data_IF_018288264145
#
_entry.id   IF_018288264145
#
_cell.length_a   1.000
_cell.length_b   1.000
_cell.length_c   1.000
_cell.angle_alpha   90.00
_cell.angle_beta   90.00
_cell.angle_gamma   90.00
#
_symmetry.space_group_name_H-M   'P 1'
#
loop_
_entity.id
_entity.type
_entity.pdbx_description
1 polymer ?
#
# COMPACT_ATOMS: atom_id res chain seq x y z
N UNK A 1 21.93 -3.61 6.68
CA UNK A 1 20.54 -4.37 6.59
C UNK A 1 20.47 -4.92 5.17
N UNK A 2 19.82 -5.95 5.19
CA UNK A 2 19.84 -6.37 4.19
C UNK A 2 18.31 -5.74 3.17
N UNK A 3 18.21 -5.38 1.79
CA UNK A 3 16.99 -4.63 1.26
C UNK A 3 15.57 -5.40 1.76
N UNK A 4 15.27 -6.40 1.68
CA UNK A 4 14.13 -7.07 2.31
C UNK A 4 13.99 -6.99 3.50
N UNK A 5 14.85 -7.27 4.28
CA UNK A 5 14.55 -7.16 5.55
C UNK A 5 14.10 -5.72 6.31
N UNK A 6 14.72 -4.55 5.38
CA UNK A 6 14.41 -2.85 5.74
C UNK A 6 12.58 -2.83 5.22
N UNK A 7 12.72 -3.16 3.62
CA UNK A 7 11.47 -3.02 3.34
C UNK A 7 10.22 -3.75 4.52
N UNK A 8 10.22 -4.73 4.84
CA UNK A 8 9.37 -5.26 5.32
C UNK A 8 9.28 -4.68 6.93
N UNK A 9 10.55 -3.99 7.96
CA UNK A 9 10.77 -3.48 8.82
C UNK A 9 9.36 -2.32 8.43
N UNK A 10 9.48 -1.59 7.43
CA UNK A 10 9.11 -0.23 7.10
C UNK A 10 7.82 -0.79 7.10
N UNK A 11 7.36 -1.65 5.87
CA UNK A 11 5.79 -1.77 6.18
C UNK A 11 5.45 -2.24 7.27
N UNK A 12 5.90 -3.16 8.36
CA UNK A 12 5.70 -3.47 9.81
C UNK A 12 5.13 -2.23 10.38
N UNK A 13 6.15 -1.08 10.36
CA UNK A 13 6.16 0.29 11.05
C UNK A 13 4.85 0.82 10.35
N UNK A 14 4.52 0.92 8.54
CA UNK A 14 3.28 1.61 8.48
C UNK A 14 2.02 1.06 9.12
N UNK A 15 2.29 -0.40 8.94
CA UNK A 15 0.76 -1.12 9.19
C UNK A 15 0.85 -0.57 11.01
N UNK A 16 1.48 -0.77 11.62
CA UNK A 16 1.15 -0.25 12.74
C UNK A 16 0.77 1.03 12.84
N UNK A 17 1.19 2.17 12.61
CA UNK A 17 0.80 3.30 12.87
C UNK A 17 -0.59 3.70 12.66
N UNK A 18 -1.79 2.40 11.87
CA UNK A 18 -2.70 2.23 11.62
C UNK A 18 -2.94 1.39 12.54
N UNK A 19 -2.48 0.97 13.70
CA UNK A 19 -2.88 -0.03 14.94
C UNK A 19 -3.13 -1.46 14.40
N UNK A 20 -2.55 -1.73 13.53
CA UNK A 20 -2.05 -3.53 12.83
C UNK A 20 -1.17 -3.90 13.93
N UNK A 21 -1.37 -5.05 14.75
CA UNK A 21 -0.90 -5.98 15.41
C UNK A 21 -0.35 -7.42 14.79
N UNK A 22 0.65 -7.77 14.47
CA UNK A 22 1.07 -9.03 14.19
C UNK A 22 1.07 -10.10 15.60
N UNK A 23 0.92 -11.22 15.22
CA UNK A 23 0.64 -12.08 16.41
C UNK A 23 0.96 -13.75 15.65
N UNK A 24 1.41 -14.72 16.48
CA UNK A 24 1.05 -15.92 16.52
C UNK A 24 -0.10 -16.50 16.46
N UNK A 25 -0.55 -17.18 15.27
CA UNK A 25 -1.75 -17.96 15.09
C UNK A 25 -1.32 -18.97 15.63
N UNK A 26 -0.63 -19.94 14.41
CA UNK A 26 -0.92 -21.04 14.88
C UNK A 26 0.61 -21.56 14.24
N UNK A 27 1.57 -22.90 14.67
CA UNK A 27 2.92 -22.86 13.84
C UNK A 27 2.83 -22.53 12.11
N UNK A 28 3.84 -21.50 12.45
CA UNK A 28 4.07 -21.55 11.08
C UNK A 28 2.93 -20.49 10.17
N UNK A 29 2.41 -20.08 11.36
CA UNK A 29 1.10 -18.77 10.54
C UNK A 29 1.03 -17.50 11.31
N UNK A 30 1.43 -16.74 10.75
CA UNK A 30 1.03 -15.44 11.91
C UNK A 30 -0.17 -14.63 10.85
N UNK A 31 -0.83 -14.10 12.12
CA UNK A 31 -1.96 -13.23 11.96
C UNK A 31 -1.79 -11.91 12.15
N UNK A 32 -2.35 -10.79 11.14
CA UNK A 32 -1.85 -9.47 11.34
C UNK A 32 -3.38 -8.88 11.34
N UNK A 33 -4.08 -7.85 12.15
CA UNK A 33 -4.79 -7.64 12.28
C UNK A 33 -5.26 -5.89 12.85
N UNK A 34 -6.00 -4.90 12.65
CA UNK A 34 -5.88 -3.73 13.14
C UNK A 34 -8.03 -3.56 13.43
N UNK A 35 -7.91 -3.51 15.25
CA UNK A 35 -9.33 -2.64 15.06
C UNK A 35 -9.51 -1.16 15.19
N UNK A 36 -9.07 -0.74 14.64
CA UNK A 36 -8.63 0.33 14.41
C UNK A 36 -9.06 0.97 12.57
N UNK A 37 -8.82 -0.22 12.06
CA UNK A 37 -9.37 0.37 10.38
C UNK A 37 -10.10 -1.08 10.13
N UNK A 38 -11.63 -1.15 10.87
CA UNK A 38 -12.22 -2.36 10.73
C UNK A 38 -12.43 -2.38 9.38
N UNK A 39 -12.59 -1.87 8.63
CA UNK A 39 -13.22 -1.90 6.80
C UNK A 39 -12.15 -2.15 5.63
N UNK A 40 -10.96 -2.35 6.32
CA UNK A 40 -9.76 -2.68 5.60
C UNK A 40 -9.33 -4.08 5.43
N UNK A 41 -9.34 -4.62 4.49
CA UNK A 41 -8.54 -5.81 3.63
C UNK A 41 -7.09 -6.03 4.36
N UNK A 42 -6.74 -4.93 3.88
CA UNK A 42 -5.08 -4.97 4.25
C UNK A 42 -4.80 -5.19 5.32
N UNK A 43 -5.19 -4.89 6.47
CA UNK A 43 -5.10 -4.90 7.88
C UNK A 43 -5.48 -6.10 8.18
N UNK A 44 -6.02 -7.20 7.69
CA UNK A 44 -6.89 -8.23 8.27
C UNK A 44 -6.08 -9.40 7.31
N UNK A 45 -5.30 -9.97 7.77
CA UNK A 45 -4.94 -10.90 7.21
C UNK A 45 -3.80 -12.18 7.64
N UNK A 46 -3.52 -13.04 6.82
CA UNK A 46 -2.54 -14.42 7.39
C UNK A 46 -1.20 -14.12 6.75
N UNK A 47 -0.38 -14.52 7.44
CA UNK A 47 1.21 -14.29 7.16
C UNK A 47 1.78 -15.81 7.04
N UNK A 48 1.80 -16.71 6.11
CA UNK A 48 2.40 -17.79 6.07
C UNK A 48 4.14 -18.12 6.39
N UNK A 49 4.48 -18.47 7.73
CA UNK A 49 6.34 -18.14 7.96
C UNK A 49 6.93 -19.60 7.71
N UNK A 50 5.83 -20.62 6.66
CA UNK A 50 6.01 -22.06 6.44
C UNK A 50 5.18 -22.59 5.44
N UNK A 51 4.87 -23.79 5.12
CA UNK A 51 4.28 -24.18 4.24
C UNK A 51 2.83 -24.51 5.04
N UNK A 52 1.84 -24.03 4.43
CA UNK A 52 0.50 -24.25 5.17
C UNK A 52 -0.38 -25.33 5.18
N UNK A 53 -1.78 -25.84 5.85
CA UNK A 53 -2.13 -27.06 5.56
C UNK A 53 -3.64 -26.32 5.04
N UNK A 54 -4.62 -27.41 5.38
CA UNK A 54 -5.74 -27.64 4.11
C UNK A 54 -6.39 -27.13 6.31
N UNK A 55 -6.08 -27.47 7.00
CA UNK A 55 -6.57 -27.83 8.39
C UNK A 55 -5.99 -26.07 8.69
N UNK A 56 -5.03 -25.17 8.77
CA UNK A 56 -4.84 -24.03 8.90
C UNK A 56 -5.44 -23.06 7.80
N UNK A 57 -5.89 -23.28 6.97
CA UNK A 57 -6.84 -22.06 5.77
C UNK A 57 -8.09 -22.55 6.71
N UNK A 58 -8.80 -23.82 7.12
CA UNK A 58 -9.95 -23.65 7.31
C UNK A 58 -9.92 -23.04 9.03
N UNK A 59 -9.19 -23.24 9.91
CA UNK A 59 -9.21 -22.65 10.90
C UNK A 59 -8.85 -20.86 10.81
N UNK A 60 -8.07 -20.71 9.92
CA UNK A 60 -7.92 -19.10 9.74
C UNK A 60 -9.15 -18.56 9.18
N UNK A 61 -10.04 -19.68 8.15
CA UNK A 61 -11.85 -19.04 7.86
C UNK A 61 -12.52 -18.90 9.30
N UNK A 62 -12.53 -20.07 9.84
CA UNK A 62 -13.43 -19.79 11.23
C UNK A 62 -13.06 -18.94 12.15
N UNK A 63 -11.64 -18.77 12.39
CA UNK A 63 -10.91 -17.30 12.88
C UNK A 63 -12.00 -15.58 12.54
N UNK A 64 -11.52 -16.01 11.16
CA UNK A 64 -12.83 -14.78 10.65
C UNK A 64 -14.00 -14.94 10.48
N UNK A 65 -14.50 -16.06 10.14
CA UNK A 65 -16.15 -15.87 10.86
C UNK A 65 -16.32 -15.65 12.36
N UNK A 66 -15.94 -15.94 13.27
CA UNK A 66 -15.95 -16.06 14.49
C UNK A 66 -16.03 -14.01 14.89
N UNK A 67 -15.08 -13.51 14.11
CA UNK A 67 -14.84 -11.74 13.99
C UNK A 67 -16.05 -11.21 13.47
N UNK A 68 -17.16 -11.62 12.89
CA UNK A 68 -18.07 -10.76 11.82
C UNK A 68 -17.71 -10.75 10.52
N UNK A 69 -16.33 -11.23 9.85
CA UNK A 69 -15.56 -11.37 8.93
C UNK A 69 -16.61 -11.89 7.62
N UNK A 70 -16.35 -11.62 6.41
CA UNK A 70 -16.82 -12.76 5.17
C UNK A 70 -15.66 -12.85 4.15
N UNK A 71 -14.64 -12.47 4.94
CA UNK A 71 -13.23 -12.97 3.87
C UNK A 71 -12.06 -13.51 4.64
N UNK A 72 -11.48 -14.23 4.06
CA UNK A 72 -9.97 -14.59 4.24
C UNK A 72 -9.00 -13.76 3.34
N UNK A 73 -7.95 -13.80 3.85
CA UNK A 73 -6.87 -12.74 2.59
C UNK A 73 -5.49 -13.90 3.53
N UNK A 74 -4.95 -14.12 2.59
CA UNK A 74 -3.33 -14.91 2.82
C UNK A 74 -2.51 -14.01 1.90
N UNK A 75 -1.20 -13.51 2.78
CA UNK A 75 -0.29 -12.20 2.01
C UNK A 75 1.46 -13.63 2.08
N UNK A 76 1.85 -13.91 0.69
CA UNK A 76 3.29 -14.74 0.69
C UNK A 76 4.00 -14.63 0.11
N UNK A 77 5.40 -14.96 0.13
CA UNK A 77 6.25 -14.94 -0.69
C UNK A 77 6.93 -16.24 -1.48
N UNK A 78 6.25 -16.97 -1.58
CA UNK A 78 5.80 -18.21 -2.31
C UNK A 78 4.51 -18.28 -2.81
N UNK A 79 4.30 -18.90 -3.82
CA UNK A 79 2.90 -19.47 -3.96
C UNK A 79 2.24 -20.75 -3.51
N UNK A 80 0.99 -20.38 -3.30
CA UNK A 80 0.27 -21.05 -2.31
C UNK A 80 0.34 -22.57 -2.85
N UNK A 81 0.38 -23.81 -2.39
CA UNK A 81 0.82 -25.14 -2.51
C UNK A 81 -0.97 -25.61 -3.51
N UNK A 82 -0.85 -26.18 -4.69
CA UNK A 82 -2.02 -26.25 -5.31
C UNK A 82 -3.62 -27.06 -4.64
N UNK A 83 -2.96 -28.32 -3.43
CA UNK A 83 -3.72 -28.71 -2.99
C UNK A 83 -4.70 -27.51 -1.87
N UNK A 84 -4.02 -27.13 -1.18
CA UNK A 84 -4.48 -26.00 -0.37
C UNK A 84 -5.30 -25.20 -1.26
N UNK A 85 -5.02 -24.19 -2.22
CA UNK A 85 -5.28 -23.50 -3.38
C UNK A 85 -6.91 -24.07 -4.00
N UNK A 86 -6.76 -25.30 -4.63
CA UNK A 86 -7.54 -26.10 -5.65
C UNK A 86 -8.75 -26.37 -4.59
N UNK A 87 -8.73 -26.72 -3.16
CA UNK A 87 -10.03 -26.67 -2.30
C UNK A 87 -10.96 -25.55 -2.07
N UNK A 88 -10.16 -24.42 -1.60
CA UNK A 88 -10.78 -23.15 -1.31
C UNK A 88 -11.59 -22.56 -2.38
N UNK A 89 -11.20 -22.43 -3.74
CA UNK A 89 -11.04 -21.36 -4.69
C UNK A 89 -11.26 -20.31 -4.42
N UNK A 90 -9.57 -20.11 -3.93
CA UNK A 90 -8.84 -18.47 -3.56
C UNK A 90 -9.24 -18.12 -5.17
N UNK A 91 -9.31 -16.19 -4.98
CA UNK A 91 -8.76 -15.42 -6.28
C UNK A 91 -7.49 -14.80 -5.64
N UNK A 92 -6.33 -15.00 -7.06
CA UNK A 92 -4.70 -14.94 -6.77
C UNK A 92 -4.36 -13.84 -7.18
N UNK A 93 -3.88 -12.73 -6.19
CA UNK A 93 -3.16 -11.24 -6.99
C UNK A 93 -1.90 -11.69 -6.40
N UNK A 94 -1.16 -10.98 -7.57
CA UNK A 94 0.40 -10.91 -7.46
C UNK A 94 0.96 -9.52 -7.57
N UNK A 95 1.75 -9.11 -6.25
CA UNK A 95 2.03 -8.03 -6.24
C UNK A 95 3.75 -7.87 -6.39
N UNK A 96 4.30 -6.51 -7.17
CA UNK A 96 5.89 -6.76 -7.21
C UNK A 96 6.35 -5.49 -6.03
N UNK A 97 7.04 -5.94 -4.58
CA UNK A 97 7.58 -5.07 -4.41
C UNK A 97 8.82 -4.64 -5.15
N UNK A 98 9.51 -3.79 -5.76
CA UNK A 98 9.57 -2.82 -6.33
C UNK A 98 10.45 -1.47 -6.01
N UNK A 99 11.79 -2.02 -5.93
CA UNK A 99 13.04 -1.25 -4.94
C UNK A 99 13.42 0.10 -5.66
N UNK A 100 14.26 0.86 -5.98
CA UNK A 100 15.18 2.17 -6.43
C UNK A 100 15.63 2.78 -5.96
N UNK A 101 17.57 2.60 -6.29
CA UNK A 101 18.45 3.34 -5.85
C UNK A 101 18.79 5.02 -6.06
N UNK A 102 18.04 5.78 -5.10
CA UNK A 102 17.98 7.07 -5.27
C UNK A 102 18.64 7.71 -6.00
N UNK A 103 20.10 7.55 -6.99
CA UNK A 103 20.82 8.18 -7.79
C UNK A 103 19.91 8.34 -9.26
N UNK A 104 19.53 6.94 -9.47
CA UNK A 104 18.65 6.91 -10.78
C UNK A 104 17.41 8.14 -10.59
N UNK A 105 16.62 8.34 -9.81
CA UNK A 105 15.94 9.95 -9.97
C UNK A 105 16.19 10.81 -10.32
N UNK A 106 17.49 11.16 -10.14
CA UNK A 106 18.21 12.47 -11.04
C UNK A 106 17.93 12.08 -12.74
N UNK A 107 17.81 11.22 -13.15
CA UNK A 107 17.24 11.32 -14.54
C UNK A 107 16.17 11.47 -15.06
N UNK A 108 15.06 11.42 -14.00
CA UNK A 108 13.81 11.68 -14.05
C UNK A 108 13.16 13.19 -14.75
N UNK A 109 12.76 12.78 -15.95
CA UNK A 109 12.10 14.38 -16.36
C UNK A 109 11.26 14.60 -15.86
N UNK A 110 10.33 15.99 -14.81
CA UNK A 110 9.59 16.84 -14.64
C UNK A 110 8.56 17.21 -15.32
N UNK A 111 7.38 18.02 -15.00
CA UNK A 111 6.73 19.09 -14.99
C UNK A 111 6.77 20.30 -14.06
N UNK A 112 7.61 21.06 -14.05
CA UNK A 112 8.14 22.36 -13.77
C UNK A 112 7.06 23.58 -13.24
N UNK A 113 5.38 23.09 -14.20
CA UNK A 113 4.53 24.18 -13.79
C UNK A 113 3.54 23.11 -12.73
N UNK A 114 4.07 22.21 -11.83
CA UNK A 114 3.41 21.64 -10.86
C UNK A 114 3.75 22.37 -9.41
N UNK A 115 3.05 22.52 -8.90
CA UNK A 115 3.56 22.98 -7.18
C UNK A 115 3.10 21.75 -6.41
N UNK A 116 4.16 21.11 -5.59
CA UNK A 116 4.01 20.37 -4.65
C UNK A 116 3.55 20.74 -3.13
N UNK A 117 2.44 20.10 -2.12
CA UNK A 117 2.88 20.50 -0.94
C UNK A 117 2.34 19.53 0.15
N UNK A 118 2.72 19.34 1.58
CA UNK A 118 1.77 18.27 2.14
C UNK A 118 0.95 18.61 2.29
N UNK A 119 -0.21 17.90 2.81
CA UNK A 119 -2.02 17.97 2.71
C UNK A 119 -1.91 18.10 4.28
N UNK A 120 -2.24 19.30 4.49
CA UNK A 120 -2.74 19.44 5.90
C UNK A 120 -4.37 19.46 6.16
N UNK A 121 -4.75 18.88 7.62
CA UNK A 121 -6.46 18.94 8.15
C UNK A 121 -6.86 20.38 7.51
N UNK A 122 -6.12 21.44 7.77
CA UNK A 122 -6.97 22.36 6.77
C UNK A 122 -7.36 22.69 5.68
N UNK A 123 -6.68 21.53 5.06
CA UNK A 123 -6.84 21.53 4.01
C UNK A 123 -7.86 20.59 3.33
N UNK A 124 -8.77 20.22 4.21
CA UNK A 124 -9.31 19.14 4.35
C UNK A 124 -11.05 19.94 3.62
N UNK A 125 -10.93 20.76 2.66
CA UNK A 125 -12.74 20.76 2.03
C UNK A 125 -12.81 19.43 1.49
N UNK A 126 -14.56 19.88 1.01
CA UNK A 126 -15.05 18.64 0.62
C UNK A 126 -14.48 18.31 -0.39
N UNK A 127 -13.77 18.85 -1.27
CA UNK A 127 -13.28 18.33 -2.56
C UNK A 127 -11.97 17.48 -1.90
N UNK A 128 -11.08 17.57 -1.12
CA UNK A 128 -9.91 16.82 -0.91
C UNK A 128 -10.51 15.22 -0.41
N UNK A 129 -11.90 15.48 0.53
CA UNK A 129 -12.70 13.93 0.48
C UNK A 129 -13.78 13.91 -0.43
N UNK A 130 -13.76 13.93 -1.40
CA UNK A 130 -14.46 13.57 -2.67
C UNK A 130 -14.42 12.07 -2.59
N UNK A 131 -15.60 11.48 -2.16
CA UNK A 131 -14.88 10.26 -1.87
C UNK A 131 -16.67 9.69 -3.41
N UNK A 132 -17.63 10.58 -4.15
CA UNK A 132 -18.22 10.56 -4.93
C UNK A 132 -18.36 9.73 -6.45
N UNK A 133 -16.44 9.31 -6.74
CA UNK A 133 -16.26 8.42 -7.34
C UNK A 133 -15.91 7.15 -7.22
N UNK A 134 -16.20 6.99 -5.84
CA UNK A 134 -16.28 5.88 -4.64
C UNK A 134 -18.09 5.10 -4.57
N UNK A 135 -18.02 3.79 -4.85
CA UNK A 135 -19.75 3.16 -4.59
C UNK A 135 -20.11 4.08 -3.66
N UNK A 136 -21.26 4.73 -3.10
CA UNK A 136 -22.21 4.43 -2.29
C UNK A 136 -22.01 4.10 -1.23
N UNK A 137 -22.32 2.13 -1.30
CA UNK A 137 -22.12 1.50 0.16
C UNK A 137 -20.92 1.44 1.01
N UNK A 138 -19.58 1.95 0.04
CA UNK A 138 -18.29 2.17 1.03
C UNK A 138 -17.83 3.73 0.75
N UNK A 139 -18.68 4.38 0.74
CA UNK A 139 -17.86 6.17 1.20
C UNK A 139 -18.05 6.62 2.62
N UNK A 140 -18.55 6.03 3.42
CA UNK A 140 -18.44 6.06 4.85
C UNK A 140 -17.11 5.66 5.29
N UNK A 141 -17.10 4.59 4.89
CA UNK A 141 -15.92 3.69 4.97
C UNK A 141 -14.27 4.45 4.40
N UNK A 142 -14.62 4.44 3.09
CA UNK A 142 -13.67 5.45 2.34
C UNK A 142 -13.18 6.80 3.06
N UNK A 143 -13.97 7.87 3.57
CA UNK A 143 -13.97 9.01 4.38
C UNK A 143 -13.48 8.75 5.50
N UNK A 144 -13.36 7.99 6.57
CA UNK A 144 -13.20 7.61 7.42
C UNK A 144 -11.39 7.19 7.42
N UNK A 145 -11.11 6.29 6.28
CA UNK A 145 -10.09 5.91 5.89
C UNK A 145 -9.19 7.24 5.22
N UNK A 146 -9.43 8.27 4.76
CA UNK A 146 -8.97 9.10 4.49
C UNK A 146 -8.75 10.17 5.42
N UNK A 147 -9.58 10.23 7.06
CA UNK A 147 -9.55 11.21 7.89
C UNK A 147 -8.55 10.48 8.87
N UNK A 148 -8.14 9.28 8.41
CA UNK A 148 -7.34 8.55 9.83
C UNK A 148 -5.44 8.83 9.03
N UNK A 149 -5.76 8.72 7.51
CA UNK A 149 -4.64 8.74 6.93
C UNK A 149 -3.90 10.35 7.54
N UNK A 150 -4.89 11.17 7.66
CA UNK A 150 -5.06 12.78 7.53
C UNK A 150 -3.60 12.78 9.20
N UNK A 151 -5.22 12.12 10.20
CA UNK A 151 -4.47 12.52 11.53
C UNK A 151 -3.23 11.44 12.03
N UNK A 152 -2.81 10.73 11.27
CA UNK A 152 -1.25 9.82 11.07
C UNK A 152 -0.06 10.64 10.64
N UNK A 153 -0.67 11.35 9.12
CA UNK A 153 0.65 12.15 9.04
C UNK A 153 0.70 13.78 9.55
N UNK A 154 -0.88 14.12 10.81
CA UNK A 154 -0.32 15.00 11.09
C UNK A 154 0.53 14.34 12.85
N UNK A 155 0.62 13.84 13.23
CA UNK A 155 1.00 12.78 14.04
C UNK A 155 2.19 12.26 14.09
N UNK A 156 2.86 12.29 12.72
CA UNK A 156 4.07 10.81 12.01
C UNK A 156 4.90 12.02 10.89
N UNK A 157 6.03 13.08 11.65
CA UNK A 157 6.43 13.81 10.79
C UNK A 157 7.11 13.12 9.89
N UNK A 158 7.37 11.97 9.11
CA UNK A 158 7.88 10.64 8.42
C UNK A 158 6.49 10.65 7.71
N UNK A 159 5.96 10.29 7.90
CA UNK A 159 4.41 10.12 6.99
C UNK A 159 4.13 11.10 6.33
N UNK A 160 3.64 11.55 4.82
CA UNK A 160 3.46 12.31 4.14
C UNK A 160 2.90 12.32 3.42
N UNK A 161 1.51 13.01 3.34
CA UNK A 161 0.18 13.15 1.77
C UNK A 161 0.85 14.41 1.16
N UNK A 162 1.10 14.02 -0.10
CA UNK A 162 1.78 14.76 -0.92
C UNK A 162 0.36 15.14 -1.84
N UNK A 163 0.82 16.89 -2.26
CA UNK A 163 -0.15 16.53 -3.10
C UNK A 163 0.03 17.88 -4.31
N UNK A 164 -0.11 17.62 -5.82
CA UNK A 164 0.00 18.19 -7.25
C UNK A 164 -0.86 18.88 -7.40
N UNK A 165 -0.76 20.24 -7.30
CA UNK A 165 -1.26 21.29 -8.02
C UNK A 165 -0.53 22.24 -9.23
N UNK A 166 -1.71 21.90 -10.35
CA UNK A 166 -1.72 23.08 -11.53
C UNK A 166 -2.72 23.85 -11.20
N UNK A 167 -2.02 25.34 -11.77
CA UNK A 167 -3.37 26.14 -11.92
C UNK A 167 -4.54 26.25 -10.62
N UNK A 168 -3.87 25.73 -9.76
CA UNK A 168 -5.43 26.19 -7.99
C UNK A 168 -5.93 24.85 -8.14
N UNK A 169 -5.90 23.97 -9.11
CA UNK A 169 -6.49 22.45 -9.26
C UNK A 169 -5.37 21.18 -8.52
N UNK A 170 -6.21 20.36 -7.87
CA UNK A 170 -5.35 18.92 -7.61
C UNK A 170 -5.24 18.29 -8.26
N UNK A 171 -4.29 17.72 -8.62
CA UNK A 171 -4.05 16.46 -10.15
C UNK A 171 -3.37 15.74 -10.00
N UNK A 172 -3.32 15.12 -8.52
CA UNK A 172 -2.17 13.95 -8.32
C UNK A 172 -2.25 13.95 -6.57
N UNK A 173 -2.21 12.74 -6.39
CA UNK A 173 -1.59 13.07 -4.97
C UNK A 173 -0.88 11.73 -4.33
N UNK A 174 0.04 11.36 -3.29
CA UNK A 174 1.23 10.41 -3.49
C UNK A 174 1.29 9.55 -1.49
N UNK A 175 1.10 8.96 -0.85
CA UNK A 175 1.64 8.56 0.27
C UNK A 175 3.56 8.63 0.16
N UNK A 176 4.01 9.11 1.13
CA UNK A 176 5.20 8.96 1.43
C UNK A 176 5.20 8.75 2.75
N UNK A 177 6.39 7.25 3.28
CA UNK A 177 6.43 6.97 4.44
C UNK A 177 7.81 6.60 4.71
N UNK A 178 9.15 7.53 5.68
CA UNK A 178 9.94 7.54 6.00
C UNK A 178 10.28 6.47 6.94
N UNK A 179 10.81 4.86 6.87
CA UNK A 179 11.35 4.57 7.87
C UNK A 179 12.79 4.00 8.27
N UNK A 180 13.77 3.77 8.89
CA UNK A 180 14.94 3.42 8.88
C UNK A 180 15.79 3.46 7.53
N UNK A 181 15.76 4.26 6.83
CA UNK A 181 16.62 3.94 5.79
C UNK A 181 16.00 3.85 4.42
N UNK A 182 14.89 3.82 4.02
CA UNK A 182 13.76 3.18 3.38
C UNK A 182 12.45 3.89 3.55
N UNK A 183 12.19 4.51 1.98
CA UNK A 183 11.00 5.11 1.90
C UNK A 183 9.58 4.61 1.09
N UNK A 184 8.66 4.29 1.64
CA UNK A 184 7.59 3.79 0.81
C UNK A 184 7.17 4.88 -0.37
N UNK A 185 6.55 4.43 -1.04
CA UNK A 185 5.51 5.09 -1.76
C UNK A 185 4.33 4.34 -2.33
N UNK A 186 3.08 5.10 -2.34
CA UNK A 186 1.64 4.31 -2.16
C UNK A 186 1.05 5.36 -2.43
N UNK A 187 -0.15 4.61 -3.10
CA UNK A 187 -1.34 5.66 -3.58
C UNK A 187 -1.04 6.39 -4.64
N UNK A 188 -0.34 6.72 -5.33
CA UNK A 188 0.50 7.31 -6.74
C UNK A 188 -1.04 7.22 -7.19
N UNK A 189 -2.00 8.53 -7.42
CA UNK A 189 -3.17 9.02 -8.27
C UNK A 189 -2.50 9.96 -8.79
N UNK A 190 -3.23 10.00 -10.56
CA UNK A 190 -2.93 11.19 -10.90
C UNK A 190 -4.35 11.13 -11.72
N UNK A 191 -5.45 12.43 -12.01
CA UNK A 191 -6.12 12.41 -12.22
C UNK A 191 -6.46 12.60 -13.99
N UNK A 192 -7.36 11.68 -14.44
CA UNK A 192 -7.48 11.09 -15.50
C UNK A 192 -6.56 12.23 -16.73
N UNK A 193 -7.48 13.80 -16.62
CA UNK A 193 -7.61 14.49 -17.68
C UNK A 193 -6.33 15.04 -18.09
N UNK A 194 -5.16 14.99 -16.48
CA UNK A 194 -3.90 15.10 -16.28
C UNK A 194 -3.26 14.16 -16.37
N UNK A 195 -3.44 12.87 -16.79
CA UNK A 195 -1.97 11.95 -17.27
C UNK A 195 -0.95 12.27 -18.39
N UNK A 196 -0.36 11.23 -18.53
CA UNK A 196 0.73 11.33 -19.26
C UNK A 196 1.47 12.94 -19.12
N UNK A 197 1.41 13.57 -18.34
CA UNK A 197 1.96 14.87 -18.44
C UNK A 197 3.11 14.95 -17.18
N UNK A 198 3.61 14.25 -17.00
CA UNK A 198 4.58 13.64 -15.83
C UNK A 198 4.44 14.12 -14.21
N UNK A 199 3.60 14.31 -14.05
CA UNK A 199 2.50 14.43 -12.24
C UNK A 199 3.08 13.48 -11.51
N UNK A 200 2.94 12.48 -11.89
CA UNK A 200 3.61 10.92 -10.78
C UNK A 200 5.03 11.24 -10.91
N UNK A 201 5.28 11.49 -12.03
CA UNK A 201 6.99 11.40 -11.49
C UNK A 201 7.54 12.38 -11.25
N UNK A 202 6.90 13.54 -11.33
CA UNK A 202 7.30 15.11 -10.24
C UNK A 202 6.67 14.54 -8.89
N UNK A 203 5.74 13.98 -8.75
CA UNK A 203 5.36 13.39 -7.29
C UNK A 203 6.72 12.91 -6.65
N UNK A 204 7.28 11.31 -7.61
CA UNK A 204 8.18 11.12 -6.91
C UNK A 204 9.41 11.34 -6.56
N UNK A 205 9.59 11.59 -7.88
CA UNK A 205 11.06 13.17 -7.88
C UNK A 205 11.04 14.22 -6.58
N UNK A 206 10.03 14.47 -5.99
CA UNK A 206 10.06 15.53 -4.75
C UNK A 206 10.31 14.54 -4.03
N UNK A 207 9.60 13.05 -3.78
CA UNK A 207 10.00 12.52 -2.47
C UNK A 207 11.46 12.33 -2.49
N UNK A 208 12.01 11.60 -3.60
CA UNK A 208 13.33 11.67 -3.98
C UNK A 208 14.14 12.51 -3.67
N UNK A 209 14.07 13.74 -3.64
CA UNK A 209 14.55 15.02 -3.30
C UNK A 209 14.38 15.46 -1.30
N UNK A 210 13.05 15.19 -1.03
CA UNK A 210 13.16 15.28 0.28
C UNK A 210 13.04 14.78 1.30
N UNK A 211 13.10 13.01 1.10
CA UNK A 211 13.64 12.54 1.47
C UNK A 211 15.17 11.11 1.55
N UNK A 212 15.01 10.93 2.46
CA UNK A 212 16.44 10.19 2.67
C UNK A 212 16.40 8.16 2.23
N UNK A 213 16.94 7.71 1.67
CA UNK A 213 17.19 6.25 1.84
C UNK A 213 16.40 5.40 0.42
N UNK A 214 16.43 4.40 0.83
CA UNK A 214 15.89 3.11 -0.67
C UNK A 214 14.82 3.77 -0.72
N UNK A 215 13.86 3.87 -2.31
CA UNK A 215 13.03 4.26 -2.52
C UNK A 215 12.05 2.88 -3.00
N UNK A 216 11.15 2.48 -1.85
CA UNK A 216 10.45 0.85 -2.46
C UNK A 216 8.69 1.40 -2.89
N UNK A 217 7.55 0.77 -3.85
CA UNK A 217 6.84 0.44 -4.10
C UNK A 217 6.22 -0.78 -4.30
N UNK A 218 5.06 -1.19 -3.89
CA UNK A 218 3.71 -2.10 -4.56
C UNK A 218 3.05 -1.82 -5.55
N UNK A 219 3.63 -2.61 -6.21
CA UNK A 219 2.88 -2.61 -8.08
C UNK A 219 2.20 -3.73 -8.26
N UNK A 220 0.79 -4.01 -8.98
CA UNK A 220 0.08 -5.26 -9.17
C UNK A 220 1.10 -5.83 -10.63
N UNK A 221 1.62 -6.89 -10.76
CA UNK A 221 2.08 -7.67 -11.93
C UNK A 221 1.56 -7.73 -12.62
N UNK A 222 -0.40 -7.17 -12.92
CA UNK A 222 -1.42 -7.25 -14.06
C UNK A 222 -1.58 -6.08 -14.28
N UNK A 223 -1.14 -5.36 -13.81
CA UNK A 223 -1.25 -3.83 -13.74
C UNK A 223 0.03 -3.02 -14.63
N UNK A 224 -0.53 -1.84 -15.47
CA UNK A 224 0.83 -1.08 -16.73
C UNK A 224 1.65 -0.33 -15.61
N UNK A 225 1.21 0.13 -14.50
CA UNK A 225 2.07 1.02 -13.82
C UNK A 225 3.27 0.31 -13.07
N UNK A 226 3.41 -0.89 -13.12
CA UNK A 226 4.87 -1.71 -13.31
C UNK A 226 5.54 -1.23 -14.13
N UNK A 227 5.13 -1.57 -15.27
CA UNK A 227 6.00 -0.94 -16.67
C UNK A 227 6.77 0.33 -16.35
N UNK A 228 5.76 1.07 -16.03
CA UNK A 228 6.51 2.95 -15.88
C UNK A 228 6.83 2.67 -14.44
N UNK A 229 7.36 2.07 -13.43
CA UNK A 229 8.33 2.00 -12.22
C UNK A 229 9.59 0.98 -13.02
N UNK A 230 9.77 -0.03 -13.72
CA UNK A 230 10.52 -0.45 -14.72
C UNK A 230 11.61 0.31 -15.33
N UNK A 231 10.59 1.48 -16.14
CA UNK A 231 11.39 2.47 -16.95
C UNK A 231 11.83 3.45 -15.90
N UNK A 232 11.43 3.90 -15.19
CA UNK A 232 12.08 4.82 -13.96
C UNK A 232 13.24 4.21 -13.42
N UNK A 233 13.72 3.00 -13.33
CA UNK A 233 14.44 2.50 -13.15
C UNK A 233 14.32 1.62 -11.76
N UNK A 234 13.23 1.39 -11.47
CA UNK A 234 13.09 0.14 -10.22
C UNK A 234 12.99 -1.18 -10.58
N UNK A 235 13.41 -1.87 -9.36
CA UNK A 235 13.74 -3.57 -10.11
C UNK A 235 12.95 -4.29 -8.82
N UNK A 236 12.37 -5.22 -9.53
CA UNK A 236 11.78 -5.88 -8.48
C UNK A 236 12.36 -7.08 -7.75
N UNK A 237 12.50 -6.63 -6.29
CA UNK A 237 12.88 -7.36 -5.29
C UNK A 237 12.05 -8.40 -4.91
N UNK A 238 11.59 -8.70 -4.44
CA UNK A 238 10.06 -9.72 -3.67
C UNK A 238 8.86 -9.72 -4.92
N UNK A 239 8.60 -11.00 -5.19
CA UNK A 239 7.05 -11.15 -5.88
C UNK A 239 6.14 -11.76 -4.28
N UNK A 240 4.97 -10.96 -4.13
CA UNK A 240 4.25 -11.60 -2.89
C UNK A 240 2.78 -11.79 -3.78
N UNK A 241 1.97 -12.73 -3.26
CA UNK A 241 1.59 -13.76 -3.53
C UNK A 241 0.19 -13.49 -2.78
N UNK A 242 -1.42 -12.48 -3.10
CA UNK A 242 -2.26 -12.67 -2.34
C UNK A 242 -3.47 -13.43 -2.96
N UNK A 243 -3.96 -14.74 -1.98
CA UNK A 243 -4.96 -15.11 -1.87
C UNK A 243 -6.12 -14.49 -0.94
N UNK A 244 -7.04 -14.36 -2.13
CA UNK A 244 -8.32 -13.86 -1.20
C UNK A 244 -9.61 -14.82 -1.37
N UNK A 245 -10.46 -14.87 -0.60
CA UNK A 245 -11.38 -16.07 -0.13
C UNK A 245 -12.67 -14.78 0.23
N UNK A 246 -13.70 -15.05 -0.05
CA UNK A 246 -14.96 -14.13 0.19
C UNK A 246 -16.04 -14.94 -0.09
N UNK A 247 -17.07 -15.35 1.32
CA UNK A 247 -18.21 -16.25 1.28
C UNK A 247 -19.59 -14.96 1.59
#
# INVERSE_FOLDING_TARGET
MDILQGIHAANDYERSLFGAVKEPFRAGLNRRYSDIRPDQVNNKFFEPTAEITVEDIQAAIDQQKRRGLNYVLFRMNQPMHPPCRDSFGFEKEVMYVMALRRDRSRLWQTNDSIVIRDIQSSDISADLLDVSCVPEQYRDAAYRNMKMVLDVAETHPEYHWLCANQDGNRVGTVYALEHEGFVEMDDLWVEEDYRHRKIGTTLMKYIAEHTEGILYLHADAAATPKDMYAKMGFEIVETVYEYYLEW
#
